data_IF_242618269824
#
_entry.id   IF_242618269824
#
_cell.length_a   1.000
_cell.length_b   1.000
_cell.length_c   1.000
_cell.angle_alpha   90.00
_cell.angle_beta   90.00
_cell.angle_gamma   90.00
#
_symmetry.space_group_name_H-M   'P 1'
#
loop_
_entity.id
_entity.type
_entity.pdbx_description
1 polymer ?
#
# COMPACT_ATOMS: atom_id res chain seq x y z
N UNK A 1 -2.59 11.24 -3.49
CA UNK A 1 -3.35 10.16 -3.89
C UNK A 1 -3.03 10.05 -5.59
N UNK A 2 -2.63 11.70 -6.50
CA UNK A 2 -1.95 10.84 -7.67
C UNK A 2 -1.01 10.53 -8.23
N UNK A 3 0.09 10.32 -7.49
CA UNK A 3 1.42 9.91 -7.37
C UNK A 3 1.67 8.36 -6.22
N UNK A 4 0.79 7.37 -6.90
CA UNK A 4 0.86 5.94 -5.78
C UNK A 4 1.04 5.04 -7.04
N UNK A 5 1.32 3.95 -6.74
CA UNK A 5 2.11 2.96 -7.54
C UNK A 5 2.48 3.02 -8.95
N UNK A 6 0.87 3.04 -9.75
CA UNK A 6 0.73 2.52 -10.80
C UNK A 6 1.42 3.79 -11.61
N UNK A 7 0.57 5.35 -11.44
CA UNK A 7 1.34 6.22 -11.97
C UNK A 7 2.95 6.55 -12.03
N UNK A 8 3.27 6.07 -11.01
CA UNK A 8 4.76 6.29 -10.92
C UNK A 8 5.31 4.87 -12.17
N UNK A 9 5.35 3.91 -11.50
CA UNK A 9 5.43 2.49 -12.28
C UNK A 9 5.71 2.55 -13.39
N UNK A 10 4.42 2.73 -14.17
CA UNK A 10 4.31 2.95 -15.42
C UNK A 10 4.82 3.80 -16.23
N UNK A 11 5.74 4.75 -15.48
CA UNK A 11 6.43 6.05 -16.33
C UNK A 11 8.11 5.22 -15.97
N UNK A 12 8.30 4.76 -14.83
CA UNK A 12 9.31 4.16 -14.79
C UNK A 12 9.99 2.99 -15.19
N UNK A 13 8.73 2.76 -15.76
CA UNK A 13 9.84 0.76 -16.03
C UNK A 13 8.70 0.43 -16.96
N UNK A 14 9.13 -0.29 -17.49
CA UNK A 14 8.34 -1.53 -19.09
C UNK A 14 8.54 -2.77 -18.55
N UNK A 15 7.24 -3.43 -18.16
CA UNK A 15 6.83 -4.74 -17.87
C UNK A 15 6.73 -5.35 -18.81
N UNK A 16 7.70 -7.09 -19.06
CA UNK A 16 7.57 -7.90 -19.92
C UNK A 16 6.01 -8.77 -19.75
N UNK A 17 6.15 -9.06 -18.82
CA UNK A 17 4.53 -9.45 -18.06
C UNK A 17 4.00 -9.37 -17.14
N UNK A 18 2.98 -9.64 -16.88
CA UNK A 18 1.64 -9.53 -15.91
C UNK A 18 2.66 -9.86 -14.02
N UNK A 19 3.19 -10.64 -14.19
CA UNK A 19 3.98 -11.32 -13.10
C UNK A 19 4.73 -10.40 -12.46
N UNK A 20 5.76 -9.67 -13.65
CA UNK A 20 6.49 -8.50 -13.27
C UNK A 20 5.66 -7.70 -12.44
N UNK A 21 4.84 -7.14 -13.10
CA UNK A 21 4.31 -5.86 -12.59
C UNK A 21 3.49 -6.56 -11.23
N UNK A 22 3.26 -7.81 -11.02
CA UNK A 22 2.36 -8.21 -9.74
C UNK A 22 2.82 -8.27 -8.72
N UNK A 23 4.71 -8.47 -9.13
CA UNK A 23 5.43 -8.80 -8.01
C UNK A 23 6.18 -7.48 -7.29
N UNK A 24 6.42 -6.59 -8.53
CA UNK A 24 6.39 -5.27 -7.82
C UNK A 24 5.07 -4.58 -7.08
N UNK A 25 3.96 -4.59 -7.49
CA UNK A 25 2.80 -4.34 -6.82
C UNK A 25 2.57 -4.48 -5.41
N UNK A 26 2.78 -6.20 -5.07
CA UNK A 26 3.00 -6.86 -3.83
C UNK A 26 4.13 -6.20 -2.76
N UNK A 27 5.32 -5.96 -3.29
CA UNK A 27 6.63 -5.56 -2.68
C UNK A 27 6.06 -3.82 -2.11
N UNK A 28 5.59 -3.65 -3.36
CA UNK A 28 4.68 -2.17 -3.06
C UNK A 28 3.60 -2.05 -2.24
N UNK A 29 2.74 -2.72 -1.73
CA UNK A 29 1.61 -2.94 -0.65
C UNK A 29 2.23 -3.25 0.32
N UNK A 30 3.08 -3.96 0.56
CA UNK A 30 4.13 -4.38 2.08
C UNK A 30 3.96 -2.85 2.47
N UNK A 31 5.24 -1.97 1.45
CA UNK A 31 5.43 -1.08 2.08
C UNK A 31 4.22 -0.17 2.66
N UNK A 32 3.57 0.00 1.71
CA UNK A 32 2.17 1.42 1.85
C UNK A 32 1.25 0.71 3.53
N UNK A 33 0.97 -0.82 3.15
CA UNK A 33 0.34 -1.09 4.15
C UNK A 33 0.88 -1.10 6.05
N UNK A 34 2.58 -1.16 5.63
CA UNK A 34 3.17 -1.79 7.07
C UNK A 34 4.31 -0.77 7.17
N UNK A 35 4.64 0.05 6.80
CA UNK A 35 5.86 1.09 7.00
C UNK A 35 5.13 2.93 6.63
N UNK A 36 4.62 2.68 5.84
CA UNK A 36 4.34 4.45 5.50
C UNK A 36 2.78 4.76 6.82
N UNK A 37 2.83 5.56 7.86
CA UNK A 37 1.82 6.10 8.23
C UNK A 37 1.38 7.11 7.33
N UNK A 38 0.20 6.99 7.67
CA UNK A 38 -0.75 8.24 6.79
C UNK A 38 -1.11 9.33 7.86
N UNK A 39 -0.69 10.38 7.78
CA UNK A 39 -1.38 11.59 8.12
C UNK A 39 -2.83 12.05 8.00
N UNK A 40 -3.56 11.18 6.98
CA UNK A 40 -4.88 11.47 6.75
C UNK A 40 -5.81 11.33 7.68
N UNK A 41 -7.19 11.70 8.28
CA UNK A 41 -7.80 11.64 8.94
C UNK A 41 -8.67 10.00 9.58
N UNK A 42 -8.75 9.19 8.28
CA UNK A 42 -9.03 7.76 8.23
C UNK A 42 -8.34 6.84 8.96
N UNK A 43 -6.79 7.40 8.93
CA UNK A 43 -5.76 6.42 9.88
C UNK A 43 -5.06 7.44 10.91
N UNK A 44 -5.57 8.59 10.67
CA UNK A 44 -5.37 9.53 12.17
C UNK A 44 -3.43 9.42 12.53
N UNK A 45 -3.25 9.13 11.35
CA UNK A 45 -1.55 9.52 11.40
C UNK A 45 -1.30 7.76 11.32
N UNK A 46 -2.18 6.75 11.94
CA UNK A 46 -1.12 5.42 11.85
C UNK A 46 -1.21 4.58 10.24
N UNK A 47 -0.38 3.60 10.41
CA UNK A 47 0.01 2.48 9.44
C UNK A 47 -1.58 1.90 9.28
N UNK A 48 -1.94 2.02 8.05
CA UNK A 48 -2.87 0.87 7.26
C UNK A 48 -3.51 -0.11 8.34
N UNK A 49 -2.08 -1.30 8.49
CA UNK A 49 -2.21 -2.10 9.06
C UNK A 49 -2.84 -2.06 10.74
N UNK A 50 -2.53 -1.07 11.25
CA UNK A 50 -2.68 -1.06 12.73
C UNK A 50 -4.18 -0.53 13.10
N UNK A 51 -4.70 0.13 12.05
CA UNK A 51 -6.17 0.27 12.00
C UNK A 51 -7.06 -1.18 11.73
N UNK A 52 -6.84 -1.79 10.91
CA UNK A 52 -7.27 -2.76 10.21
C UNK A 52 -7.07 -3.87 11.73
N UNK A 53 -6.02 -4.52 12.15
CA UNK A 53 -5.67 -5.17 13.35
C UNK A 53 -6.67 -4.81 14.44
N UNK A 54 -6.91 -3.09 14.48
CA UNK A 54 -7.72 -2.76 15.66
C UNK A 54 -9.17 -3.33 15.96
N UNK A 55 -9.76 -3.06 14.43
CA UNK A 55 -10.45 -3.53 14.01
C UNK A 55 -11.40 -5.05 14.82
N UNK A 56 -9.94 -5.97 13.70
CA UNK A 56 -10.37 -7.27 13.51
C UNK A 56 -10.18 -8.09 15.11
N UNK A 57 -9.65 -6.66 16.11
CA UNK A 57 -9.55 -7.65 17.49
C UNK A 57 -11.10 -7.05 18.46
N UNK A 58 -11.74 -6.48 17.62
CA UNK A 58 -13.08 -5.64 18.86
C UNK A 58 -13.80 -7.23 18.56
N UNK A 59 -13.85 -7.67 17.30
CA UNK A 59 -14.81 -8.62 17.10
C UNK A 59 -14.88 -9.95 17.75
N UNK A 60 -13.73 -10.21 18.88
CA UNK A 60 -13.39 -11.34 19.94
C UNK A 60 -14.50 -10.57 20.87
#
# INVERSE_FOLDING_TARGET
MTDEFFRVKMRETFYETVEALQANLDTWLIHYNTERPHLGYRNMGRRPIEIVMSFVSQEG
#
